data_IF_262805944702
#
_entry.id   IF_262805944702
#
_cell.length_a   1.000
_cell.length_b   1.000
_cell.length_c   1.000
_cell.angle_alpha   90.00
_cell.angle_beta   90.00
_cell.angle_gamma   90.00
#
_symmetry.space_group_name_H-M   'P 1'
#
loop_
_entity.id
_entity.type
_entity.pdbx_description
1 polymer ?
#
# COMPACT_ATOMS: atom_id res chain seq x y z
N UNK A 1 -64.71 54.91 -5.78
CA UNK A 1 -63.55 54.88 -6.22
C UNK A 1 -62.45 55.28 -5.96
N UNK A 2 -61.92 56.83 -5.59
CA UNK A 2 -60.62 56.66 -4.91
C UNK A 2 -60.42 56.54 -3.89
N UNK A 3 -61.67 55.98 -2.80
CA UNK A 3 -60.95 55.44 -1.36
C UNK A 3 -60.97 53.84 -1.40
N UNK A 4 -61.33 53.18 -2.33
CA UNK A 4 -60.85 51.83 -2.05
C UNK A 4 -60.03 51.59 -3.25
N UNK A 5 -59.20 52.16 -4.01
CA UNK A 5 -57.96 52.26 -4.11
C UNK A 5 -57.12 52.79 -3.47
N UNK A 6 -56.93 53.43 -2.98
CA UNK A 6 -56.11 53.96 -1.79
C UNK A 6 -55.70 52.46 -0.72
N UNK A 7 -57.30 52.17 -0.73
CA UNK A 7 -57.27 51.05 0.92
C UNK A 7 -56.35 49.74 0.06
N UNK A 8 -56.55 49.05 -1.34
CA UNK A 8 -56.08 48.71 -2.10
C UNK A 8 -54.52 48.77 -1.91
N UNK A 9 -53.77 49.49 -2.42
CA UNK A 9 -52.92 50.42 -3.08
C UNK A 9 -52.01 50.22 -1.17
N UNK A 10 -52.40 50.50 -0.22
CA UNK A 10 -51.79 50.43 1.31
C UNK A 10 -51.68 48.85 1.56
N UNK A 11 -52.76 48.16 1.10
CA UNK A 11 -52.61 47.13 1.60
C UNK A 11 -51.85 46.05 0.69
N UNK A 12 -51.51 46.30 -0.52
CA UNK A 12 -50.55 45.47 -1.81
C UNK A 12 -48.91 46.08 -1.15
N UNK A 13 -48.59 47.14 -0.80
CA UNK A 13 -47.52 47.72 -0.52
C UNK A 13 -47.33 47.17 1.14
N UNK A 14 -47.92 46.80 2.05
CA UNK A 14 -47.91 46.02 3.28
C UNK A 14 -47.26 44.67 2.97
N UNK A 15 -48.17 44.05 2.56
CA UNK A 15 -47.86 42.53 1.70
C UNK A 15 -46.21 42.51 0.90
N UNK A 16 -45.87 43.83 0.13
CA UNK A 16 -44.81 43.33 -0.52
C UNK A 16 -43.56 43.95 0.37
N UNK A 17 -44.16 44.59 1.83
CA UNK A 17 -43.02 44.84 2.47
C UNK A 17 -42.76 43.67 3.44
N UNK A 18 -44.14 43.29 3.58
CA UNK A 18 -43.44 41.72 4.67
C UNK A 18 -42.96 40.61 4.01
N UNK A 19 -43.35 40.43 2.37
CA UNK A 19 -42.21 39.61 1.55
C UNK A 19 -41.49 39.83 1.73
N UNK A 20 -40.55 41.22 0.90
CA UNK A 20 -39.27 41.41 0.71
C UNK A 20 -38.72 41.46 2.54
N UNK A 21 -38.93 41.84 3.51
CA UNK A 21 -38.72 41.52 4.85
C UNK A 21 -38.47 40.02 4.74
N UNK A 22 -39.40 39.10 4.89
CA UNK A 22 -39.60 38.10 4.93
C UNK A 22 -38.53 36.92 4.17
N UNK A 23 -37.95 37.30 2.64
CA UNK A 23 -37.33 37.09 2.20
C UNK A 23 -35.58 37.55 2.27
N UNK A 24 -35.72 38.61 2.82
CA UNK A 24 -34.34 38.99 3.30
C UNK A 24 -33.76 38.30 4.68
N UNK A 25 -35.04 37.86 5.74
CA UNK A 25 -34.47 36.98 6.75
C UNK A 25 -34.25 35.71 6.51
N UNK A 26 -35.25 35.08 5.15
CA UNK A 26 -34.65 33.56 4.98
C UNK A 26 -33.05 33.94 4.52
N UNK A 27 -32.30 35.14 3.71
CA UNK A 27 -30.80 35.34 3.25
C UNK A 27 -30.16 35.24 3.69
N UNK A 28 -30.03 36.22 5.26
CA UNK A 28 -29.27 36.27 6.29
C UNK A 28 -29.45 34.92 7.42
N UNK A 29 -30.57 34.13 7.58
CA UNK A 29 -30.12 32.81 7.80
C UNK A 29 -29.37 31.76 7.04
N UNK A 30 -29.81 31.38 5.72
CA UNK A 30 -28.68 31.22 5.00
C UNK A 30 -27.01 31.52 4.46
N UNK A 31 -27.00 32.81 4.89
CA UNK A 31 -26.00 33.13 5.05
C UNK A 31 -25.35 32.57 6.02
N UNK A 32 -25.52 32.57 7.25
CA UNK A 32 -25.18 31.84 8.84
C UNK A 32 -24.96 30.64 8.63
N UNK A 33 -25.77 29.70 8.14
CA UNK A 33 -25.69 28.63 8.16
C UNK A 33 -25.07 27.61 6.98
N UNK A 34 -24.85 28.69 5.99
CA UNK A 34 -24.15 27.72 4.72
C UNK A 34 -22.47 28.14 5.10
N UNK A 35 -22.10 29.89 6.29
CA UNK A 35 -20.74 29.97 6.37
C UNK A 35 -20.32 28.71 7.53
N UNK A 36 -20.80 28.67 8.30
CA UNK A 36 -20.60 27.14 9.79
C UNK A 36 -20.58 25.84 8.84
N UNK A 37 -21.43 25.67 7.84
CA UNK A 37 -21.19 24.15 6.50
C UNK A 37 -19.50 24.80 6.15
N UNK A 38 -18.82 26.03 5.62
CA UNK A 38 -17.93 26.69 4.54
C UNK A 38 -16.58 25.96 5.85
N UNK A 39 -17.55 26.62 7.15
CA UNK A 39 -15.64 26.39 8.44
C UNK A 39 -15.93 24.76 8.63
N UNK A 40 -16.78 23.96 9.02
CA UNK A 40 -16.69 22.42 8.79
C UNK A 40 -16.50 21.94 7.98
N UNK A 41 -16.39 21.88 6.51
CA UNK A 41 -16.04 21.46 5.33
C UNK A 41 -14.38 22.21 5.70
N UNK A 42 -13.95 23.41 5.41
CA UNK A 42 -12.59 23.60 5.39
C UNK A 42 -11.55 23.21 6.56
N UNK A 43 -12.20 22.93 8.07
CA UNK A 43 -11.58 22.50 8.59
C UNK A 43 -11.41 20.78 9.15
N UNK A 44 -11.73 20.24 7.56
CA UNK A 44 -11.37 18.86 7.38
C UNK A 44 -9.81 18.38 7.27
N UNK A 45 -9.42 17.85 7.71
CA UNK A 45 -7.79 17.27 7.43
C UNK A 45 -7.54 16.05 7.07
N UNK A 46 -6.77 15.77 6.21
CA UNK A 46 -6.38 14.44 5.59
C UNK A 46 -6.03 13.48 7.24
N UNK A 47 -6.61 12.66 7.27
CA UNK A 47 -5.93 11.24 7.42
C UNK A 47 -4.91 10.74 7.12
N UNK A 48 -3.42 10.42 7.63
CA UNK A 48 -2.57 9.56 6.81
C UNK A 48 -3.19 7.72 6.99
N UNK A 49 -2.69 7.38 6.31
CA UNK A 49 -2.83 5.92 6.11
C UNK A 49 -2.36 5.30 7.52
N UNK A 50 -2.37 3.94 7.93
CA UNK A 50 -1.44 3.34 8.87
C UNK A 50 -0.01 2.86 8.07
N UNK A 51 0.89 2.85 8.02
CA UNK A 51 2.50 2.48 7.09
C UNK A 51 2.45 1.37 7.07
N UNK A 52 2.92 1.24 5.36
CA UNK A 52 2.78 -0.55 5.13
C UNK A 52 3.74 -0.72 5.89
N UNK A 53 2.61 -2.32 5.99
CA UNK A 53 3.53 -3.73 6.90
C UNK A 53 4.90 -4.06 5.93
N UNK A 54 5.69 -4.79 7.05
CA UNK A 54 6.82 -6.03 5.90
C UNK A 54 6.03 -7.02 5.94
N UNK A 55 6.72 -8.00 4.89
CA UNK A 55 6.50 -9.49 5.25
C UNK A 55 6.93 -9.97 6.32
N UNK A 56 6.33 -10.94 6.90
CA UNK A 56 6.60 -12.01 7.86
C UNK A 56 8.00 -12.65 7.44
N UNK A 57 8.55 -12.69 8.22
CA UNK A 57 10.62 -13.11 8.57
C UNK A 57 9.84 -14.87 8.22
N UNK A 58 9.42 -15.59 6.99
CA UNK A 58 9.54 -16.74 7.21
C UNK A 58 10.98 -17.05 6.34
N UNK A 59 11.81 -18.46 7.18
CA UNK A 59 12.79 -18.86 6.96
C UNK A 59 12.08 -20.52 6.55
N UNK A 60 13.70 -20.88 5.86
CA UNK A 60 13.19 -22.80 4.95
C UNK A 60 13.14 -23.55 6.01
N UNK A 61 11.77 -24.23 5.62
CA UNK A 61 11.84 -25.50 7.18
C UNK A 61 12.10 -26.54 7.21
N UNK A 62 13.21 -27.14 8.50
CA UNK A 62 13.68 -28.39 8.54
C UNK A 62 12.61 -29.42 8.40
N UNK A 63 11.41 -29.46 8.72
CA UNK A 63 10.50 -30.16 9.10
C UNK A 63 9.57 -30.40 7.40
N UNK A 64 9.47 -29.84 6.76
CA UNK A 64 9.29 -29.63 5.72
C UNK A 64 10.25 -30.52 4.39
N UNK A 65 11.47 -30.30 4.67
CA UNK A 65 12.51 -30.49 4.61
C UNK A 65 12.04 -32.37 4.41
N UNK A 66 12.07 -32.92 5.56
CA UNK A 66 12.07 -34.26 6.63
C UNK A 66 10.81 -34.84 5.31
N UNK A 67 9.67 -34.20 5.56
CA UNK A 67 8.48 -34.49 4.79
C UNK A 67 8.88 -34.67 3.09
N UNK A 68 9.27 -34.01 2.60
CA UNK A 68 9.86 -33.90 1.32
C UNK A 68 10.92 -34.99 0.77
N UNK A 69 11.71 -35.01 1.93
CA UNK A 69 12.95 -36.41 2.08
C UNK A 69 12.10 -38.02 1.38
N UNK A 70 11.06 -37.68 2.32
CA UNK A 70 10.03 -39.24 2.40
C UNK A 70 8.83 -39.23 1.75
N UNK A 71 8.86 -38.30 0.63
CA UNK A 71 7.68 -38.58 -0.55
C UNK A 71 8.45 -38.83 -1.86
N UNK A 72 9.83 -38.09 -2.23
CA UNK A 72 10.42 -38.35 -3.21
C UNK A 72 11.20 -39.94 -3.62
N UNK A 73 11.29 -40.64 -2.55
CA UNK A 73 11.40 -42.28 -2.72
C UNK A 73 10.61 -43.19 -3.23
N UNK A 74 9.43 -42.66 -3.59
CA UNK A 74 7.80 -42.90 -4.56
C UNK A 74 8.38 -42.55 -6.20
N UNK A 75 8.98 -41.37 -6.50
CA UNK A 75 9.23 -41.19 -7.95
C UNK A 75 10.10 -41.18 -8.06
N UNK A 76 10.80 -41.80 -9.03
CA UNK A 76 12.15 -41.55 -9.56
C UNK A 76 12.22 -41.05 -10.70
N UNK A 77 12.88 -39.79 -10.40
CA UNK A 77 12.80 -38.87 -11.52
C UNK A 77 14.16 -38.75 -11.89
N UNK A 78 14.63 -39.27 -13.48
CA UNK A 78 16.11 -39.28 -13.63
C UNK A 78 17.05 -38.21 -13.31
N UNK A 79 17.98 -37.89 -12.73
CA UNK A 79 18.95 -36.61 -12.64
C UNK A 79 19.06 -36.29 -14.04
N UNK A 80 18.93 -35.36 -15.16
CA UNK A 80 19.74 -34.76 -16.11
C UNK A 80 20.66 -34.82 -16.40
N UNK A 81 21.33 -35.16 -17.47
CA UNK A 81 23.00 -34.94 -16.90
C UNK A 81 23.48 -33.65 -16.98
N UNK A 82 24.16 -33.02 -15.69
CA UNK A 82 24.31 -31.60 -15.50
C UNK A 82 25.78 -32.18 -17.24
N UNK A 83 25.13 -30.98 -17.65
CA UNK A 83 26.32 -30.25 -18.82
C UNK A 83 27.24 -29.51 -18.49
N UNK A 84 28.21 -30.35 -19.23
CA UNK A 84 29.70 -29.51 -18.76
C UNK A 84 30.05 -28.03 -19.08
N UNK A 85 30.13 -27.52 -17.98
CA UNK A 85 30.24 -26.01 -18.33
C UNK A 85 31.46 -25.44 -18.78
N UNK A 86 30.79 -24.54 -19.76
CA UNK A 86 32.69 -23.54 -20.46
C UNK A 86 32.97 -23.02 -19.32
N UNK A 87 34.55 -22.94 -19.23
CA UNK A 87 35.29 -22.07 -18.23
C UNK A 87 34.49 -20.74 -18.60
N UNK A 88 34.16 -20.42 -16.96
CA UNK A 88 34.27 -18.89 -16.76
C UNK A 88 35.20 -18.67 -16.00
N UNK A 89 36.02 -16.98 -16.28
CA UNK A 89 37.02 -17.15 -15.62
C UNK A 89 37.08 -16.99 -13.99
N UNK A 90 37.97 -17.22 -13.58
CA UNK A 90 38.27 -17.81 -12.20
C UNK A 90 37.78 -16.46 -11.10
N UNK A 91 36.81 -16.90 -10.68
CA UNK A 91 35.91 -16.50 -9.61
C UNK A 91 36.03 -16.80 -8.38
N UNK A 92 37.18 -16.09 -7.37
CA UNK A 92 37.32 -16.50 -5.92
C UNK A 92 35.66 -16.71 -5.12
N UNK A 93 34.88 -15.64 -5.59
CA UNK A 93 33.26 -15.98 -5.09
C UNK A 93 32.65 -17.18 -4.75
N UNK A 94 32.44 -17.13 -3.37
CA UNK A 94 31.65 -18.77 -2.95
C UNK A 94 32.75 -19.85 -2.62
N UNK A 95 33.94 -19.38 -3.06
CA UNK A 95 34.58 -20.60 -2.45
C UNK A 95 34.56 -21.49 -1.11
N UNK A 96 34.59 -20.36 -0.52
CA UNK A 96 34.33 -20.62 1.31
C UNK A 96 33.24 -21.43 1.66
N UNK A 97 31.69 -20.80 1.16
CA UNK A 97 30.61 -21.57 1.69
C UNK A 97 30.66 -22.52 0.96
N UNK A 98 31.13 -22.83 -0.38
CA UNK A 98 31.02 -23.87 -1.08
C UNK A 98 32.10 -25.15 -0.48
N UNK A 99 32.92 -24.98 -0.28
CA UNK A 99 33.93 -25.37 0.29
C UNK A 99 33.52 -26.38 1.56
N UNK A 100 32.80 -25.55 2.44
CA UNK A 100 32.10 -25.94 3.78
C UNK A 100 30.91 -26.62 3.39
N UNK A 101 30.35 -26.98 2.13
CA UNK A 101 29.31 -27.58 1.72
C UNK A 101 30.09 -28.62 1.73
N UNK A 102 30.94 -28.87 0.46
CA UNK A 102 31.65 -29.67 0.36
C UNK A 102 32.47 -31.11 1.92
N UNK A 103 32.89 -30.12 2.61
CA UNK A 103 33.46 -30.44 3.91
C UNK A 103 31.90 -31.53 4.38
N UNK A 104 30.73 -30.75 4.80
CA UNK A 104 29.58 -31.01 5.32
C UNK A 104 29.24 -32.36 4.60
N UNK A 105 28.90 -33.04 3.64
CA UNK A 105 28.83 -33.67 1.96
C UNK A 105 29.60 -34.51 2.90
N UNK A 106 30.96 -34.76 2.82
CA UNK A 106 32.25 -36.08 3.40
C UNK A 106 31.85 -36.22 4.52
N UNK A 107 31.30 -35.34 5.54
CA UNK A 107 31.15 -35.97 7.08
C UNK A 107 29.75 -36.75 7.42
N UNK A 108 28.90 -36.25 6.14
CA UNK A 108 27.57 -37.00 6.28
C UNK A 108 27.52 -38.39 5.73
N UNK A 109 28.73 -38.76 4.72
CA UNK A 109 29.43 -39.84 3.99
C UNK A 109 29.83 -40.68 5.23
N UNK A 110 30.78 -40.18 5.84
CA UNK A 110 31.34 -41.02 7.05
C UNK A 110 29.89 -41.57 7.56
N UNK A 111 29.22 -40.14 8.63
CA UNK A 111 28.33 -41.06 9.48
C UNK A 111 27.41 -41.81 9.10
N UNK A 112 27.22 -41.96 7.82
CA UNK A 112 26.19 -43.30 6.94
C UNK A 112 27.05 -44.29 6.61
N UNK A 113 28.01 -44.39 7.35
CA UNK A 113 29.03 -45.13 6.79
C UNK A 113 29.30 -45.46 5.56
N UNK A 114 29.46 -45.04 4.40
CA UNK A 114 29.97 -44.63 3.18
C UNK A 114 31.18 -44.96 3.24
N UNK A 115 32.34 -45.99 2.39
CA UNK A 115 33.58 -45.90 2.38
C UNK A 115 33.83 -44.59 1.63
N UNK A 116 34.51 -43.85 2.13
CA UNK A 116 35.30 -42.58 1.54
C UNK A 116 36.74 -42.99 0.77
N UNK A 117 36.88 -43.50 0.27
CA UNK A 117 38.35 -43.70 -0.89
C UNK A 117 38.87 -42.34 -0.52
N UNK A 118 40.35 -42.19 -0.09
CA UNK A 118 40.76 -41.22 -0.06
C UNK A 118 40.84 -40.57 -1.66
N UNK A 119 40.48 -39.23 -1.95
CA UNK A 119 40.16 -38.90 -2.73
C UNK A 119 41.41 -38.17 -3.37
N UNK A 120 41.90 -38.32 -4.48
CA UNK A 120 43.27 -37.03 -4.94
C UNK A 120 43.15 -35.78 -4.34
N UNK A 121 43.72 -34.60 -3.76
CA UNK A 121 43.64 -33.63 -3.59
C UNK A 121 43.25 -32.88 -5.01
N UNK A 122 43.59 -32.63 -6.23
CA UNK A 122 43.27 -32.66 -7.38
C UNK A 122 41.70 -32.90 -7.90
N UNK A 123 41.00 -34.10 -7.44
CA UNK A 123 39.87 -34.64 -7.48
C UNK A 123 39.07 -33.85 -6.80
N UNK A 124 39.39 -33.76 -5.27
CA UNK A 124 38.21 -33.12 -4.31
C UNK A 124 38.01 -31.88 -5.04
N UNK A 125 39.44 -30.77 -5.48
CA UNK A 125 39.43 -29.52 -5.81
C UNK A 125 39.00 -29.32 -7.04
N UNK A 126 38.92 -30.28 -7.95
CA UNK A 126 37.69 -30.07 -8.98
C UNK A 126 36.20 -30.36 -8.61
N UNK A 127 35.74 -30.88 -7.79
CA UNK A 127 34.29 -31.06 -7.78
C UNK A 127 33.80 -29.55 -6.65
N UNK A 128 34.78 -29.14 -5.94
CA UNK A 128 34.66 -27.72 -5.30
C UNK A 128 34.44 -26.91 -6.46
N UNK A 129 35.22 -26.71 -7.50
CA UNK A 129 35.29 -25.95 -8.01
C UNK A 129 34.16 -25.91 -9.18
N UNK A 130 33.56 -26.90 -9.48
CA UNK A 130 32.39 -27.62 -10.27
C UNK A 130 30.61 -26.83 -9.56
N UNK A 131 31.47 -27.07 -8.54
CA UNK A 131 29.92 -27.05 -7.06
C UNK A 131 30.24 -25.48 -7.31
N UNK A 132 30.78 -24.78 -6.79
CA UNK A 132 31.25 -23.12 -6.96
C UNK A 132 30.66 -22.85 -8.67
N UNK A 133 31.63 -23.47 -9.37
CA UNK A 133 30.66 -22.38 -10.81
C UNK A 133 29.09 -22.64 -10.42
N UNK A 134 28.13 -23.95 -10.19
CA UNK A 134 26.97 -24.29 -9.94
C UNK A 134 26.15 -23.10 -9.33
N UNK A 135 26.88 -22.93 -7.70
CA UNK A 135 26.16 -21.47 -6.87
C UNK A 135 26.48 -20.34 -7.39
N UNK A 136 27.03 -20.43 -8.12
CA UNK A 136 27.94 -19.21 -8.30
C UNK A 136 26.77 -18.38 -10.11
N UNK A 137 26.76 -19.48 -10.95
CA UNK A 137 25.47 -19.58 -11.23
C UNK A 137 23.76 -19.24 -11.10
N UNK A 138 23.75 -20.20 -10.01
CA UNK A 138 22.04 -20.03 -9.24
C UNK A 138 21.83 -18.68 -8.83
N UNK A 139 23.03 -18.16 -8.01
CA UNK A 139 23.47 -16.71 -7.44
C UNK A 139 23.31 -15.85 -7.55
N UNK A 140 23.55 -16.06 -9.21
CA UNK A 140 23.23 -14.51 -10.60
C UNK A 140 22.07 -14.08 -10.42
N UNK A 141 20.78 -15.25 -9.83
CA UNK A 141 19.27 -14.32 -9.49
C UNK A 141 19.52 -13.29 -9.00
N UNK A 142 19.07 -12.26 -9.36
CA UNK A 142 18.52 -10.89 -8.28
C UNK A 142 17.88 -11.28 -7.26
N UNK A 143 17.33 -12.44 -6.88
CA UNK A 143 16.59 -12.53 -5.63
C UNK A 143 17.29 -13.25 -5.25
N UNK A 144 18.76 -13.99 -4.83
CA UNK A 144 19.55 -14.82 -4.26
C UNK A 144 21.10 -14.56 -4.05
N UNK A 145 21.70 -13.80 -4.54
CA UNK A 145 23.18 -13.56 -4.58
C UNK A 145 23.98 -14.04 -3.17
N UNK A 146 24.66 -12.75 -2.50
CA UNK A 146 25.24 -14.00 -0.95
C UNK A 146 24.42 -14.77 -0.18
N UNK A 147 23.32 -13.74 0.51
CA UNK A 147 22.45 -13.95 1.64
C UNK A 147 21.62 -15.37 1.25
N UNK A 148 21.52 -15.58 -0.18
CA UNK A 148 20.80 -16.99 -0.24
C UNK A 148 22.31 -17.75 -0.50
N UNK A 149 23.44 -17.63 -0.85
CA UNK A 149 24.61 -18.61 -1.00
C UNK A 149 24.56 -19.12 0.87
N UNK A 150 24.79 -17.93 1.63
CA UNK A 150 25.19 -18.58 2.93
C UNK A 150 24.15 -19.26 3.49
N UNK A 151 22.63 -18.40 4.07
CA UNK A 151 21.35 -19.67 4.15
C UNK A 151 21.45 -21.37 3.48
N UNK A 152 21.70 -21.21 2.01
CA UNK A 152 22.05 -22.57 1.78
C UNK A 152 22.78 -23.13 2.37
N UNK A 153 24.23 -22.51 2.17
CA UNK A 153 25.00 -23.51 3.39
C UNK A 153 24.77 -23.49 4.22
N UNK A 154 24.65 -22.99 5.10
CA UNK A 154 24.15 -22.96 6.33
C UNK A 154 23.27 -24.38 6.76
N UNK A 155 21.67 -24.19 5.97
CA UNK A 155 20.80 -25.31 5.91
C UNK A 155 21.26 -26.53 5.63
N UNK A 156 21.92 -26.49 4.65
CA UNK A 156 22.14 -27.82 4.03
C UNK A 156 23.16 -28.40 4.72
N UNK A 157 24.37 -27.78 5.43
CA UNK A 157 25.11 -28.41 6.42
C UNK A 157 24.52 -28.77 7.55
N UNK A 158 23.52 -27.93 7.74
CA UNK A 158 22.35 -28.35 9.42
C UNK A 158 21.58 -29.66 8.93
N UNK A 159 20.82 -29.77 7.61
CA UNK A 159 20.27 -30.79 7.24
C UNK A 159 21.28 -32.37 7.12
N UNK A 160 22.14 -32.23 6.95
CA UNK A 160 23.47 -33.11 6.52
C UNK A 160 24.16 -33.39 8.33
N UNK A 161 23.76 -32.61 8.92
CA UNK A 161 24.33 -32.93 10.14
C UNK A 161 22.79 -33.65 11.34
N UNK A 162 22.02 -33.62 11.03
CA UNK A 162 20.35 -33.70 11.60
C UNK A 162 20.41 -35.41 11.34
N UNK A 163 20.05 -35.66 12.75
CA UNK A 163 20.34 -37.48 12.79
C UNK A 163 19.20 -38.05 12.56
N UNK A 164 17.93 -37.66 12.50
CA UNK A 164 17.11 -38.12 11.14
C UNK A 164 17.38 -38.21 10.29
N UNK A 165 17.82 -37.62 9.58
CA UNK A 165 17.75 -37.36 8.07
C UNK A 165 19.60 -38.56 7.99
N UNK A 166 20.27 -38.55 9.00
CA UNK A 166 21.06 -39.70 9.11
C UNK A 166 20.52 -40.71 9.17
N UNK A 167 19.95 -41.26 10.26
CA UNK A 167 19.29 -42.33 10.17
C UNK A 167 18.12 -43.04 9.05
N UNK A 168 17.42 -42.22 8.22
CA UNK A 168 16.82 -42.27 7.44
C UNK A 168 17.43 -43.04 6.33
N UNK A 169 18.74 -42.31 5.91
CA UNK A 169 19.28 -42.69 4.86
C UNK A 169 20.29 -44.14 5.63
N UNK A 170 20.75 -44.03 6.72
CA UNK A 170 21.23 -45.77 7.02
C UNK A 170 19.85 -46.83 6.88
N UNK A 171 18.85 -46.70 7.10
CA UNK A 171 17.74 -47.59 7.14
C UNK A 171 17.53 -47.81 6.13
N UNK A 172 17.78 -47.16 4.95
CA UNK A 172 17.41 -46.95 3.50
C UNK A 172 16.21 -46.86 3.00
N UNK A 173 15.37 -45.43 3.75
CA UNK A 173 14.26 -44.82 3.48
C UNK A 173 14.61 -43.67 2.86
N UNK A 174 15.84 -43.24 2.19
CA UNK A 174 16.37 -42.17 1.39
C UNK A 174 17.49 -42.55 0.64
N UNK A 175 17.22 -42.44 -1.09
CA UNK A 175 18.88 -43.10 -1.17
C UNK A 175 19.53 -41.70 -1.53
N UNK A 176 19.19 -40.09 -1.89
CA UNK A 176 20.07 -39.30 -2.17
C UNK A 176 20.26 -38.08 -1.15
N UNK A 177 20.48 -37.32 -0.82
CA UNK A 177 19.95 -36.47 0.14
C UNK A 177 20.73 -34.78 0.29
N UNK A 178 22.40 -34.91 -0.38
CA UNK A 178 22.89 -33.69 -1.05
C UNK A 178 21.84 -32.84 -1.66
N UNK A 179 21.65 -33.32 -3.09
CA UNK A 179 21.05 -32.40 -4.54
C UNK A 179 19.20 -32.25 -3.64
N UNK A 180 18.72 -33.42 -3.37
CA UNK A 180 17.53 -33.11 -2.80
C UNK A 180 17.34 -32.15 -2.09
N UNK A 181 18.28 -31.61 -0.61
CA UNK A 181 18.47 -30.47 0.39
C UNK A 181 18.29 -29.75 -0.54
N UNK A 182 19.31 -29.42 -1.49
CA UNK A 182 19.89 -28.13 -2.34
C UNK A 182 18.47 -27.59 -3.14
N UNK A 183 18.71 -28.16 -3.50
CA UNK A 183 16.86 -28.03 -4.45
C UNK A 183 16.02 -27.80 -3.61
N UNK A 184 15.17 -28.70 -2.37
CA UNK A 184 14.64 -27.75 -1.85
C UNK A 184 14.37 -26.46 -1.15
N UNK A 185 15.77 -26.02 -0.62
CA UNK A 185 16.20 -24.66 -0.34
C UNK A 185 16.26 -23.70 -1.61
N UNK A 186 16.59 -24.01 -2.47
CA UNK A 186 16.49 -23.07 -3.76
C UNK A 186 14.78 -22.95 -3.89
N UNK A 187 14.36 -23.93 -3.83
CA UNK A 187 12.49 -23.94 -4.24
C UNK A 187 11.81 -22.79 -3.20
N UNK A 188 12.17 -23.14 -2.03
CA UNK A 188 11.60 -22.44 -0.73
C UNK A 188 12.01 -21.25 -0.50
N UNK A 189 13.42 -20.95 -0.76
CA UNK A 189 13.81 -19.39 -0.83
C UNK A 189 13.09 -18.91 -1.54
N UNK A 190 12.95 -19.61 -3.22
CA UNK A 190 12.54 -18.59 -4.30
C UNK A 190 10.34 -18.65 -4.10
N UNK A 191 10.40 -19.10 -3.48
CA UNK A 191 8.54 -18.98 -2.75
C UNK A 191 8.98 -17.96 -1.73
N UNK A 192 9.30 -17.52 -0.65
CA UNK A 192 9.20 -16.97 0.19
C UNK A 192 9.67 -15.51 -0.05
N UNK A 193 10.91 -15.28 -1.09
CA UNK A 193 11.21 -14.30 -1.96
C UNK A 193 10.09 -13.28 -2.81
N UNK A 194 9.07 -14.54 -3.45
CA UNK A 194 8.18 -14.62 -4.30
C UNK A 194 6.67 -14.03 -3.32
N UNK A 195 6.68 -14.77 -1.89
CA UNK A 195 5.47 -14.23 -1.13
C UNK A 195 5.87 -13.06 -0.74
N UNK A 196 7.18 -12.82 -0.42
CA UNK A 196 7.36 -11.46 0.45
C UNK A 196 7.67 -10.10 -0.34
N UNK A 197 7.80 -10.18 -1.72
CA UNK A 197 7.31 -9.62 -2.97
C UNK A 197 6.37 -9.14 -3.03
N UNK A 198 4.96 -10.00 -3.52
CA UNK A 198 3.34 -9.93 -3.44
C UNK A 198 2.92 -9.43 -2.22
N UNK A 199 3.18 -9.71 -0.93
CA UNK A 199 2.94 -8.76 0.21
C UNK A 199 3.13 -7.43 0.25
N UNK A 200 4.56 -7.46 -0.10
CA UNK A 200 4.94 -6.12 -0.15
C UNK A 200 4.53 -5.02 -1.05
N UNK A 201 4.21 -5.56 -2.04
CA UNK A 201 3.14 -5.19 -3.54
C UNK A 201 1.90 -4.91 -3.15
N UNK A 202 1.29 -5.67 -2.61
CA UNK A 202 -0.35 -5.23 -1.75
C UNK A 202 -0.10 -4.78 -0.82
N UNK A 203 0.62 -4.37 -0.05
CA UNK A 203 1.01 -3.21 1.30
C UNK A 203 0.91 -1.72 0.42
N UNK A 204 1.74 -1.92 -0.42
CA UNK A 204 2.36 -0.33 -0.90
C UNK A 204 1.06 -0.51 -1.75
N UNK A 205 0.10 -1.08 -2.29
CA UNK A 205 -1.40 -0.63 -3.15
C UNK A 205 -2.20 -0.51 -2.05
N UNK A 206 -2.09 -0.92 -0.62
CA UNK A 206 -3.48 -0.61 0.13
C UNK A 206 -3.16 0.88 0.71
N UNK A 207 -1.62 1.41 0.98
CA UNK A 207 -1.37 2.43 1.22
C UNK A 207 -1.89 3.37 0.05
N UNK A 208 -1.41 3.15 -1.32
CA UNK A 208 -1.69 3.81 -2.12
C UNK A 208 -3.28 4.15 -2.39
N UNK A 209 -4.31 3.00 -2.09
CA UNK A 209 -5.49 3.44 -2.19
C UNK A 209 -5.96 4.02 -0.79
N UNK A 210 -5.44 3.83 0.34
CA UNK A 210 -6.29 4.80 1.39
C UNK A 210 -5.79 6.33 0.89
N UNK A 211 -4.77 6.57 0.80
CA UNK A 211 -4.28 8.41 0.42
C UNK A 211 -5.14 8.56 -0.54
N UNK A 212 -5.71 7.94 -1.79
CA UNK A 212 -6.70 7.85 -2.94
C UNK A 212 -7.77 8.58 -2.22
N UNK A 213 -8.07 7.46 -2.27
CA UNK A 213 -9.95 7.57 -1.55
C UNK A 213 -10.02 8.93 0.02
N UNK A 214 -8.66 8.60 0.86
CA UNK A 214 -8.57 10.54 1.81
C UNK A 214 -8.58 11.63 1.02
N UNK A 215 -7.40 11.46 -0.30
CA UNK A 215 -7.84 12.63 -0.89
C UNK A 215 -9.03 12.91 -2.22
N UNK A 216 -9.88 11.80 -2.31
CA UNK A 216 -10.83 12.28 -2.69
C UNK A 216 -12.16 12.46 -1.58
N UNK A 217 -11.96 12.03 -0.50
CA UNK A 217 -12.93 12.77 0.80
C UNK A 217 -12.54 13.92 1.07
N UNK A 218 -11.24 14.51 1.31
CA UNK A 218 -11.01 16.19 1.22
C UNK A 218 -11.34 16.83 -0.39
N UNK A 219 -10.77 16.50 -1.45
CA UNK A 219 -11.65 17.26 -2.18
C UNK A 219 -12.80 17.55 -2.30
N UNK A 220 -13.46 16.17 -2.72
CA UNK A 220 -15.09 16.36 -1.93
C UNK A 220 -15.70 17.74 -0.93
N UNK A 221 -15.27 17.53 0.67
CA UNK A 221 -15.18 18.58 1.23
C UNK A 221 -14.86 19.96 0.71
N UNK A 222 -13.97 20.14 0.38
CA UNK A 222 -13.35 21.25 0.15
C UNK A 222 -14.40 21.81 -1.61
N UNK A 223 -14.62 20.98 -1.97
CA UNK A 223 -15.69 21.31 -3.39
C UNK A 223 -16.83 21.93 -2.56
N UNK A 224 -17.68 21.40 -1.95
CA UNK A 224 -19.07 20.77 -0.70
C UNK A 224 -18.65 22.51 -0.07
N UNK A 225 -17.71 22.95 0.55
CA UNK A 225 -16.70 24.69 0.94
C UNK A 225 -17.25 25.28 -0.14
N UNK A 226 -16.62 25.22 -1.14
CA UNK A 226 -16.83 26.32 -2.23
C UNK A 226 -18.35 26.60 -2.93
N UNK A 227 -18.67 25.40 -2.82
CA UNK A 227 -20.16 25.63 -3.10
C UNK A 227 -20.83 26.53 -1.84
N UNK A 228 -21.12 25.86 -0.94
CA UNK A 228 -21.57 26.59 0.46
C UNK A 228 -20.91 28.37 0.12
N UNK A 229 -19.80 28.21 0.10
CA UNK A 229 -19.09 29.98 -0.03
C UNK A 229 -19.84 30.60 -1.34
N UNK A 230 -19.80 30.39 -2.23
CA UNK A 230 -20.18 30.64 -3.25
C UNK A 230 -21.85 30.85 -3.05
N UNK A 231 -22.83 29.74 -2.34
CA UNK A 231 -24.03 30.21 -2.65
C UNK A 231 -24.53 31.05 -1.46
N UNK A 232 -23.65 31.61 -0.09
CA UNK A 232 -23.72 32.36 0.41
C UNK A 232 -23.67 33.68 0.34
N UNK A 233 -22.06 33.69 -0.59
CA UNK A 233 -21.94 34.70 -1.16
C UNK A 233 -23.14 35.80 -2.39
N UNK A 234 -24.29 34.96 -2.63
CA UNK A 234 -25.15 34.89 -3.52
C UNK A 234 -26.18 35.44 -2.56
N UNK A 235 -26.47 34.92 -1.74
CA UNK A 235 -27.76 34.80 -0.36
C UNK A 235 -27.94 36.33 0.14
N UNK A 236 -26.06 36.79 0.56
CA UNK A 236 -25.48 38.59 1.19
C UNK A 236 -25.95 38.78 0.12
N UNK A 237 -25.41 38.80 -1.28
CA UNK A 237 -25.64 39.87 -2.06
C UNK A 237 -27.08 40.28 -2.72
N UNK A 238 -27.97 39.15 -2.13
CA UNK A 238 -29.30 39.85 -2.39
C UNK A 238 -30.14 40.18 -1.60
N UNK A 239 -29.99 39.77 0.12
CA UNK A 239 -29.93 40.95 0.99
C UNK A 239 -29.40 42.06 0.78
N UNK A 240 -27.88 42.22 0.64
CA UNK A 240 -27.43 43.87 0.03
C UNK A 240 -28.37 44.76 -0.94
N UNK A 241 -28.84 43.85 -2.03
CA UNK A 241 -29.47 44.71 -2.87
C UNK A 241 -30.95 44.96 -2.45
N UNK A 242 -31.70 44.24 -1.40
CA UNK A 242 -32.81 44.16 -0.80
C UNK A 242 -33.05 45.17 0.06
N UNK A 243 -31.87 45.05 0.52
CA UNK A 243 -31.64 46.04 1.94
C UNK A 243 -31.79 47.55 1.70
N UNK A 244 -31.13 47.82 0.16
CA UNK A 244 -30.74 49.13 -0.44
C UNK A 244 -31.69 49.72 -0.48
N UNK A 245 -32.79 48.86 -1.70
CA UNK A 245 -34.56 49.25 -2.31
C UNK A 245 -34.83 49.54 -0.82
N UNK A 246 -34.74 49.07 0.18
CA UNK A 246 -35.73 49.65 1.17
C UNK A 246 -35.22 50.98 1.78
N UNK A 247 -34.08 50.84 1.93
CA UNK A 247 -33.22 52.07 2.18
C UNK A 247 -33.80 52.93 1.64
N UNK A 248 -33.50 53.37 -0.11
CA UNK A 248 -34.05 53.99 -0.97
C UNK A 248 -35.70 54.45 -1.28
N UNK A 249 -36.61 53.52 -1.02
CA UNK A 249 -38.14 53.41 -0.62
C UNK A 249 -38.50 54.48 -0.18
N UNK A 250 -37.50 54.22 1.35
CA UNK A 250 -37.74 55.00 2.58
C UNK A 250 -37.65 56.69 2.50
N UNK A 251 -36.50 56.78 1.58
CA UNK A 251 -36.10 57.77 1.61
C UNK A 251 -36.88 58.52 0.79
N UNK A 252 -37.26 58.02 -0.47
CA UNK A 252 -38.29 58.54 -1.79
C UNK A 252 -39.37 59.15 -0.70
N UNK A 253 -40.17 57.93 0.08
CA UNK A 253 -41.25 58.49 0.93
C UNK A 253 -40.99 59.54 2.06
N UNK A 254 -40.38 59.50 2.90
CA UNK A 254 -39.91 60.73 3.55
C UNK A 254 -39.57 62.08 2.88
N UNK A 255 -38.83 62.12 1.86
CA UNK A 255 -38.83 62.80 1.19
C UNK A 255 -40.22 63.35 0.01
N UNK A 256 -40.99 62.61 -0.16
CA UNK A 256 -42.24 63.44 -0.45
C UNK A 256 -43.24 63.83 0.76
N UNK A 257 -43.16 63.13 1.54
CA UNK A 257 -43.84 63.51 2.65
C UNK A 257 -43.54 65.04 2.86
N UNK A 258 -42.06 65.18 3.07
CA UNK A 258 -41.74 66.57 3.45
C UNK A 258 -42.32 67.87 2.42
N UNK A 259 -41.91 67.15 1.23
CA UNK A 259 -42.41 67.88 -0.16
C UNK A 259 -43.93 68.38 0.17
N UNK A 260 -44.84 67.62 0.29
CA UNK A 260 -46.33 67.54 0.76
C UNK A 260 -46.70 68.76 1.66
N UNK A 261 -45.81 68.46 3.09
CA UNK A 261 -45.85 69.37 4.46
C UNK A 261 -45.67 70.62 3.66
N UNK A 262 -45.03 71.04 3.10
CA UNK A 262 -44.00 72.28 2.49
C UNK A 262 -45.41 72.81 1.61
N UNK A 263 -46.01 72.02 0.98
CA UNK A 263 -46.80 72.58 -0.07
C UNK A 263 -48.07 73.14 0.42
N UNK A 264 -48.58 72.02 1.99
CA UNK A 264 -49.78 72.34 3.00
C UNK A 264 -49.41 73.58 3.59
N UNK A 265 -48.27 73.95 3.68
CA UNK A 265 -47.62 75.36 4.46
C UNK A 265 -48.21 76.71 3.66
N UNK A 266 -48.31 77.07 2.11
CA UNK A 266 -47.82 77.53 1.26
C UNK A 266 -49.77 77.86 0.62
N UNK A 267 -50.51 77.23 1.19
CA UNK A 267 -52.11 77.42 1.14
C UNK A 267 -52.40 77.77 2.23
#
# INVERSE_FOLDING_TARGET
>A
MAIETKRTEELFLKIVKVTVLACMALALLSVIVLGINVAYQSAKMPNEPAPAQKAPDRQVSMDDLRKMLLKDDKTGEAQSPASVPKPMAPSLRYLEEVTRLYRCSIEFGIKVGAQIEHEDNAVAAQRVEELRAQVEKLAGDPRRGERWVKATTEFTCAALADPTIIAMRKEGKIKSVFYPVLNFHIKAWDSIEDEKAAFEQAERDRVERERAEEALRIAQARANAMASAIAAGVAFATFMLLAIYLLGSKIETNLRDINEAIRGLKT
#
